data_IF_155143786819
#
_entry.id   IF_155143786819
#
_cell.length_a   1.000
_cell.length_b   1.000
_cell.length_c   1.000
_cell.angle_alpha   90.00
_cell.angle_beta   90.00
_cell.angle_gamma   90.00
#
_symmetry.space_group_name_H-M   'P 1'
#
loop_
_entity.id
_entity.type
_entity.pdbx_description
1 polymer ?
#
# COMPACT_ATOMS: atom_id res chain seq x y z
N UNK A 1 -12.94 -13.33 4.05
CA UNK A 1 -12.19 -13.57 3.55
C UNK A 1 -11.77 -14.55 3.70
N UNK A 2 -10.52 -15.13 3.49
CA UNK A 2 -9.53 -15.83 3.45
C UNK A 2 -8.83 -15.94 2.54
N UNK A 3 -7.08 -15.83 2.75
CA UNK A 3 -6.06 -16.00 1.77
C UNK A 3 -6.41 -18.04 2.23
N UNK A 4 -5.83 -18.24 0.46
CA UNK A 4 -5.90 -19.27 0.50
C UNK A 4 -4.54 -20.41 0.41
N UNK A 5 -3.16 -19.28 -0.96
CA UNK A 5 -2.09 -19.99 -0.43
C UNK A 5 -1.36 -18.20 -1.30
N UNK A 6 0.13 -18.76 -0.95
CA UNK A 6 0.79 -17.59 -1.48
C UNK A 6 2.01 -18.72 -2.06
N UNK A 7 2.63 -17.82 -3.24
CA UNK A 7 3.51 -18.21 -3.68
C UNK A 7 4.56 -17.26 -4.02
N UNK A 8 5.53 -17.21 -3.85
CA UNK A 8 7.31 -16.36 -3.56
C UNK A 8 8.21 -16.58 -4.65
N UNK A 9 8.84 -16.15 -5.71
CA UNK A 9 9.43 -16.22 -6.20
C UNK A 9 11.15 -14.83 -5.96
N UNK A 10 11.95 -15.44 -5.90
CA UNK A 10 13.22 -14.34 -5.62
C UNK A 10 13.02 -13.29 -4.71
N UNK A 11 12.15 -13.99 -3.47
CA UNK A 11 11.42 -12.76 -2.85
C UNK A 11 12.28 -12.66 -1.59
N UNK A 12 13.30 -11.68 -1.49
CA UNK A 12 13.64 -11.81 0.22
C UNK A 12 14.91 -12.47 0.02
N UNK A 13 14.99 -14.10 1.21
CA UNK A 13 15.35 -15.09 1.67
C UNK A 13 15.12 -16.22 0.62
N UNK A 14 14.22 -15.91 -0.19
CA UNK A 14 13.28 -17.22 -0.39
C UNK A 14 13.21 -17.14 -2.38
N UNK A 15 14.33 -18.49 -2.34
CA UNK A 15 14.52 -18.83 -4.15
C UNK A 15 13.41 -19.36 -4.51
N UNK A 16 12.16 -19.60 -3.83
CA UNK A 16 11.02 -20.09 -4.29
C UNK A 16 10.35 -20.21 -2.81
N UNK A 17 9.23 -20.44 -2.50
CA UNK A 17 8.63 -21.09 -1.77
C UNK A 17 7.13 -21.00 -1.93
N UNK A 18 5.85 -22.01 -1.52
CA UNK A 18 4.53 -22.09 -2.25
C UNK A 18 4.26 -22.77 -1.02
N UNK A 19 3.05 -21.62 0.07
CA UNK A 19 2.32 -22.29 1.16
C UNK A 19 0.79 -22.00 1.02
N UNK A 20 0.08 -23.39 1.50
CA UNK A 20 -1.36 -23.44 1.27
C UNK A 20 -1.44 -22.74 2.93
N UNK A 21 -2.84 -22.19 3.18
CA UNK A 21 -3.16 -21.98 4.26
C UNK A 21 -4.41 -22.25 4.90
N UNK A 22 -4.76 -22.65 6.30
CA UNK A 22 -5.63 -23.07 6.51
C UNK A 22 -7.12 -21.94 6.89
N UNK A 23 -7.81 -22.46 6.52
CA UNK A 23 -9.02 -20.86 6.48
C UNK A 23 -9.26 -19.75 8.29
N UNK A 24 -8.81 -20.87 9.21
CA UNK A 24 -8.74 -20.48 10.57
C UNK A 24 -7.41 -19.74 11.11
N UNK A 25 -6.40 -20.62 11.45
CA UNK A 25 -5.08 -20.20 12.62
C UNK A 25 -3.88 -20.44 11.79
N UNK A 26 -3.11 -19.79 11.09
CA UNK A 26 -1.66 -20.62 10.50
C UNK A 26 -0.75 -19.82 11.85
N UNK A 27 0.36 -21.06 12.21
CA UNK A 27 1.41 -20.68 13.00
C UNK A 27 2.51 -20.58 12.19
N UNK A 28 3.36 -19.64 12.03
CA UNK A 28 4.86 -20.12 11.37
C UNK A 28 5.69 -19.52 13.04
N UNK A 29 6.41 -20.92 13.16
CA UNK A 29 7.59 -21.33 13.85
C UNK A 29 8.76 -21.25 13.49
N UNK A 30 10.27 -21.46 14.18
CA UNK A 30 11.00 -21.74 13.99
C UNK A 30 12.42 -20.74 14.07
N UNK A 31 13.74 -21.13 14.25
CA UNK A 31 14.89 -19.69 14.23
C UNK A 31 14.28 -19.08 13.93
N UNK A 32 15.32 -17.18 14.57
CA UNK A 32 15.67 -16.27 14.05
C UNK A 32 16.01 -16.23 12.71
N UNK A 33 15.59 -15.33 12.02
CA UNK A 33 16.11 -15.20 10.30
C UNK A 33 15.81 -16.31 9.25
N UNK A 34 14.92 -17.22 9.83
CA UNK A 34 14.49 -17.99 8.35
C UNK A 34 13.58 -17.30 7.70
N UNK A 35 12.78 -16.05 7.70
CA UNK A 35 12.01 -15.57 7.01
C UNK A 35 10.47 -15.38 7.49
N UNK A 36 10.38 -16.08 8.33
CA UNK A 36 9.09 -16.01 8.98
C UNK A 36 8.36 -14.35 8.75
N UNK A 37 8.68 -13.60 9.51
CA UNK A 37 8.29 -12.23 9.32
C UNK A 37 7.94 -11.99 7.23
N UNK A 38 9.26 -12.32 6.31
CA UNK A 38 9.02 -12.02 5.04
C UNK A 38 7.78 -12.50 4.57
N UNK A 39 7.20 -13.78 4.84
CA UNK A 39 6.13 -14.44 4.37
C UNK A 39 4.74 -13.09 4.82
N UNK A 40 4.98 -13.16 6.33
CA UNK A 40 3.74 -11.77 6.55
C UNK A 40 3.87 -10.82 5.76
N UNK A 41 5.06 -10.22 5.40
CA UNK A 41 5.60 -8.38 4.96
C UNK A 41 5.18 -9.20 3.21
N UNK A 42 5.34 -10.26 2.99
CA UNK A 42 4.81 -10.61 1.18
C UNK A 42 3.02 -11.20 0.98
N UNK A 43 2.65 -11.03 2.15
CA UNK A 43 1.13 -10.99 2.47
C UNK A 43 0.34 -9.39 2.61
N UNK A 44 1.44 -8.62 3.45
CA UNK A 44 1.31 -7.28 3.60
C UNK A 44 1.41 -6.26 2.05
N UNK A 45 2.44 -7.01 1.45
CA UNK A 45 2.65 -6.02 -0.03
C UNK A 45 1.90 -6.43 -1.14
N UNK A 46 0.80 -7.78 -0.82
CA UNK A 46 0.09 -7.99 -1.78
C UNK A 46 -0.96 -7.26 -2.14
N UNK A 47 -1.38 -6.93 -0.51
CA UNK A 47 -3.00 -6.59 -0.33
C UNK A 47 -2.95 -5.01 -0.59
N UNK A 48 -1.84 -4.31 0.05
CA UNK A 48 -1.77 -3.01 0.37
C UNK A 48 -0.64 -2.26 -0.78
N UNK A 49 0.12 -2.74 -1.49
CA UNK A 49 1.15 -2.49 -2.57
C UNK A 49 2.17 -2.07 -1.76
N UNK A 50 2.88 -2.01 -0.80
CA UNK A 50 3.52 -1.61 -0.07
C UNK A 50 4.59 -2.17 1.03
N UNK A 51 5.52 -2.45 1.73
CA UNK A 51 6.07 -2.94 2.59
C UNK A 51 5.51 -2.47 3.72
N UNK A 52 5.32 -3.12 4.82
CA UNK A 52 5.36 -2.32 6.37
C UNK A 52 6.17 -2.13 6.94
N UNK A 53 7.82 -2.53 6.47
CA UNK A 53 8.85 -1.89 6.61
C UNK A 53 9.32 -0.64 6.13
N UNK A 54 8.44 -0.50 5.23
CA UNK A 54 8.75 0.90 4.62
C UNK A 54 10.08 0.21 2.91
N UNK A 55 10.56 -0.60 3.28
CA UNK A 55 11.07 -1.08 1.66
C UNK A 55 10.74 -0.78 0.82
N UNK A 56 12.09 -0.61 -0.19
CA UNK A 56 11.77 0.04 -1.39
C UNK A 56 11.45 -1.29 -1.93
N UNK A 57 10.86 -1.61 -3.11
CA UNK A 57 10.82 -2.77 -4.23
C UNK A 57 12.23 -3.37 -4.62
N UNK A 58 13.19 -2.77 -4.84
CA UNK A 58 14.02 -3.76 -5.32
C UNK A 58 14.84 -4.10 -3.73
N UNK A 59 14.71 -3.92 -2.83
CA UNK A 59 15.04 -4.19 -1.15
C UNK A 59 14.41 -5.00 -1.01
N UNK A 60 13.35 -5.88 -1.79
CA UNK A 60 12.64 -7.14 -1.50
C UNK A 60 12.73 -8.13 -2.39
N UNK A 61 13.29 -7.46 -3.22
CA UNK A 61 13.57 -8.74 -4.96
C UNK A 61 14.99 -9.18 -3.93
N UNK A 62 15.27 -10.18 -4.34
CA UNK A 62 16.59 -11.26 -3.76
C UNK A 62 17.63 -10.70 -4.22
N UNK A 63 18.82 -10.74 -3.49
CA UNK A 63 20.01 -10.06 -3.98
C UNK A 63 20.74 -10.62 -4.78
N UNK A 64 20.59 -11.55 -5.92
CA UNK A 64 21.11 -12.01 -6.41
C UNK A 64 20.08 -12.37 -7.83
N UNK A 65 18.94 -11.65 -7.74
CA UNK A 65 17.89 -11.35 -8.54
C UNK A 65 17.72 -10.37 -9.31
N UNK A 66 16.57 -9.96 -10.39
CA UNK A 66 16.62 -8.76 -11.21
C UNK A 66 14.73 -8.81 -10.70
N UNK A 67 14.77 -9.64 -10.63
CA UNK A 67 12.92 -9.60 -10.19
C UNK A 67 12.09 -10.89 -9.50
N UNK A 68 11.47 -10.45 -8.88
CA UNK A 68 10.57 -10.98 -7.83
C UNK A 68 9.44 -11.20 -8.35
N UNK A 69 8.47 -12.53 -8.25
CA UNK A 69 7.54 -12.37 -8.42
C UNK A 69 6.27 -12.77 -7.04
N UNK A 70 5.11 -12.57 -7.05
CA UNK A 70 4.37 -12.40 -5.60
C UNK A 70 3.25 -13.30 -6.11
N UNK A 71 2.33 -14.19 -6.00
CA UNK A 71 1.29 -14.56 -6.05
C UNK A 71 0.39 -14.95 -4.73
N UNK A 72 -0.67 -14.67 -4.86
CA UNK A 72 -1.64 -14.66 -3.68
C UNK A 72 -3.10 -15.21 -4.30
N UNK A 73 -3.69 -16.70 -3.55
CA UNK A 73 -4.91 -17.01 -3.55
C UNK A 73 -5.38 -16.76 -2.94
N UNK A 74 -6.61 -16.03 -3.02
CA UNK A 74 -7.65 -15.66 -1.87
C UNK A 74 -9.18 -16.31 -2.05
N UNK A 75 -10.20 -16.27 -1.12
CA UNK A 75 -11.69 -16.49 -1.21
C UNK A 75 -12.18 -15.52 -0.37
N UNK A 76 -12.88 -14.57 -1.11
CA UNK A 76 -13.83 -13.33 -0.69
C UNK A 76 -15.05 -13.20 -1.61
N UNK A 77 -15.85 -13.37 -0.32
CA UNK A 77 -17.51 -12.93 -0.73
C UNK A 77 -18.00 -14.37 -1.15
N UNK A 78 -17.47 -15.86 -1.52
CA UNK A 78 -17.38 -17.06 -2.33
C UNK A 78 -16.69 -16.90 -3.26
N UNK A 79 -16.33 -16.06 -4.02
CA UNK A 79 -15.56 -15.74 -5.23
C UNK A 79 -13.77 -16.02 -4.73
N UNK A 80 -13.39 -16.57 -5.72
CA UNK A 80 -12.04 -16.81 -5.97
C UNK A 80 -11.28 -16.28 -6.51
N UNK A 81 -10.27 -15.30 -6.31
CA UNK A 81 -9.29 -14.34 -6.70
C UNK A 81 -8.05 -14.58 -6.65
N UNK A 82 -7.57 -14.26 -8.16
CA UNK A 82 -5.69 -14.06 -7.78
C UNK A 82 -5.20 -13.24 -7.99
N UNK A 83 -4.26 -12.97 -6.80
CA UNK A 83 -3.19 -11.72 -7.21
C UNK A 83 -1.98 -11.77 -7.99
N UNK A 84 -1.50 -11.37 -8.86
CA UNK A 84 0.00 -11.25 -9.20
C UNK A 84 0.90 -10.09 -9.26
N UNK A 85 2.06 -10.07 -8.40
CA UNK A 85 2.78 -9.08 -8.47
C UNK A 85 3.96 -9.31 -8.74
N UNK A 86 4.64 -8.42 -9.81
CA UNK A 86 6.02 -8.41 -10.34
C UNK A 86 6.39 -7.34 -9.89
N UNK A 87 7.82 -7.62 -9.31
CA UNK A 87 8.99 -6.56 -8.92
C UNK A 87 9.87 -6.40 -9.57
N UNK A 88 10.68 -5.74 -10.02
CA UNK A 88 11.78 -5.16 -11.17
C UNK A 88 12.85 -4.30 -10.31
N UNK A 89 14.09 -4.71 -9.93
CA UNK A 89 14.99 -3.26 -10.28
C UNK A 89 14.70 -2.56 -10.57
N UNK A 90 14.50 -2.43 -12.16
CA UNK A 90 14.57 -1.13 -12.84
C UNK A 90 13.36 -0.73 -13.24
N UNK A 91 12.28 -1.18 -13.25
CA UNK A 91 11.15 -0.58 -13.67
C UNK A 91 9.52 -0.63 -12.35
N UNK A 92 8.98 0.34 -12.59
CA UNK A 92 7.64 0.19 -11.71
C UNK A 92 7.35 -1.25 -11.91
N UNK A 93 6.85 -1.65 -10.27
CA UNK A 93 5.99 -3.04 -10.74
C UNK A 93 4.67 -3.10 -11.02
N UNK A 94 4.64 -4.76 -11.77
CA UNK A 94 3.54 -4.99 -12.44
C UNK A 94 2.36 -5.60 -11.25
N UNK A 95 0.95 -5.04 -11.70
CA UNK A 95 -0.03 -6.52 -10.86
C UNK A 95 -1.31 -6.53 -12.07
N UNK A 96 -1.75 -7.60 -11.47
CA UNK A 96 -2.91 -8.26 -12.34
C UNK A 96 -3.87 -8.89 -11.32
N UNK A 97 -4.92 -8.45 -11.59
CA UNK A 97 -6.10 -9.88 -10.71
C UNK A 97 -6.51 -10.15 -11.77
N UNK A 98 -6.88 -11.64 -11.46
CA UNK A 98 -7.72 -12.40 -12.15
C UNK A 98 -6.69 -12.98 -13.75
N UNK A 99 -5.68 -12.35 -13.71
CA UNK A 99 -4.68 -12.11 -14.87
C UNK A 99 -4.99 -11.31 -15.77
N UNK A 100 -5.91 -10.48 -15.19
CA UNK A 100 -6.10 -8.59 -15.86
C UNK A 100 -5.01 -8.04 -15.37
N UNK A 101 -4.07 -7.30 -16.12
CA UNK A 101 -2.98 -6.45 -15.73
C UNK A 101 -3.84 -4.92 -15.18
N UNK A 102 -3.80 -4.56 -13.90
CA UNK A 102 -4.21 -3.00 -13.55
C UNK A 102 -3.41 -2.19 -14.25
N UNK A 103 -4.26 -1.21 -14.37
CA UNK A 103 -3.50 0.18 -14.51
C UNK A 103 -2.23 1.07 -13.51
N UNK A 104 -2.98 0.83 -12.66
CA UNK A 104 -2.92 1.93 -11.60
C UNK A 104 -2.75 1.01 -9.89
N UNK A 105 -1.59 0.83 -9.02
CA UNK A 105 -1.48 -0.16 -7.85
C UNK A 105 -2.30 0.58 -6.84
N UNK A 106 -3.13 1.28 -7.34
CA UNK A 106 -4.37 1.73 -6.35
C UNK A 106 -5.82 0.83 -6.10
N UNK A 107 -5.89 0.38 -7.81
CA UNK A 107 -6.95 -0.45 -7.72
C UNK A 107 -6.82 -1.21 -7.29
N UNK A 108 -5.40 -2.09 -6.91
CA UNK A 108 -5.70 -3.15 -5.93
C UNK A 108 -6.01 -3.19 -4.59
N UNK A 109 -6.00 -2.02 -4.17
CA UNK A 109 -6.98 -1.60 -2.81
C UNK A 109 -8.19 -2.11 -2.49
N UNK A 110 -8.65 -2.87 -1.79
CA UNK A 110 -10.00 -3.19 -1.55
C UNK A 110 -9.94 -4.59 -1.77
N UNK A 111 -9.51 -5.10 -2.64
CA UNK A 111 -9.42 -6.57 -3.20
C UNK A 111 -9.24 -7.86 -2.24
N UNK A 112 -8.47 -7.38 -1.34
CA UNK A 112 -7.47 -8.25 -0.10
C UNK A 112 -7.85 -7.37 1.17
N UNK A 113 -8.42 -7.10 2.33
CA UNK A 113 -8.70 -6.16 3.53
C UNK A 113 -8.11 -7.18 4.51
N UNK A 114 -7.02 -6.48 4.81
CA UNK A 114 -6.22 -6.36 6.15
C UNK A 114 -6.08 -6.13 7.37
N UNK A 115 -6.20 -6.49 8.24
CA UNK A 115 -5.25 -5.88 9.40
C UNK A 115 -4.12 -6.70 10.17
N UNK A 116 -2.63 -5.58 9.92
CA UNK A 116 -1.52 -5.99 10.51
C UNK A 116 -1.33 -5.51 11.32
N UNK A 117 -0.79 -5.97 12.28
CA UNK A 117 -0.37 -5.77 13.73
C UNK A 117 1.47 -6.41 13.63
N UNK A 118 2.34 -5.48 14.19
CA UNK A 118 3.48 -5.85 14.36
C UNK A 118 4.07 -4.84 15.52
N UNK A 119 4.83 -5.51 16.48
CA UNK A 119 5.85 -5.18 17.82
C UNK A 119 5.84 -3.18 17.43
N UNK A 120 6.56 -3.08 16.04
CA UNK A 120 6.33 -1.42 15.45
C UNK A 120 5.52 -1.02 15.33
N UNK A 121 4.43 -1.26 15.43
CA UNK A 121 3.17 -0.51 15.29
C UNK A 121 2.68 0.22 16.81
N UNK A 122 3.49 -0.32 17.53
CA UNK A 122 3.32 0.60 19.09
C UNK A 122 3.87 1.85 19.14
N UNK A 123 4.66 1.92 17.76
CA UNK A 123 5.09 3.38 17.76
C UNK A 123 4.58 4.21 17.23
N UNK A 124 2.87 3.97 16.91
CA UNK A 124 1.99 4.67 16.46
C UNK A 124 1.59 5.56 17.66
N UNK A 125 1.39 5.12 18.66
CA UNK A 125 1.60 5.94 20.01
C UNK A 125 2.71 6.91 19.90
N UNK A 126 3.68 6.80 19.89
CA UNK A 126 5.29 7.50 20.16
C UNK A 126 5.24 8.54 19.51
N UNK A 127 5.28 7.97 18.03
CA UNK A 127 5.52 8.71 16.57
C UNK A 127 4.57 10.10 16.48
N UNK A 128 5.10 10.35 15.80
CA UNK A 128 4.23 11.90 14.89
C UNK A 128 3.15 11.74 14.30
N UNK A 129 2.66 12.35 14.48
CA UNK A 129 1.10 12.47 14.20
C UNK A 129 0.82 12.45 12.41
N UNK A 130 2.06 12.46 11.49
CA UNK A 130 1.71 11.88 10.30
C UNK A 130 1.78 10.56 9.84
N UNK A 131 2.60 9.60 10.78
CA UNK A 131 2.32 8.29 11.11
C UNK A 131 1.07 7.75 11.45
N UNK A 132 0.44 8.44 11.95
CA UNK A 132 -1.21 7.88 12.54
C UNK A 132 -1.82 8.21 11.43
N UNK A 133 -2.05 9.50 10.55
CA UNK A 133 -2.44 9.94 9.53
C UNK A 133 -2.53 8.77 8.16
N UNK A 134 -1.30 8.42 8.21
CA UNK A 134 -0.89 7.80 7.11
C UNK A 134 -0.99 5.80 7.46
N UNK A 135 -1.28 5.48 8.89
CA UNK A 135 -2.14 4.44 9.46
C UNK A 135 -3.67 4.28 8.91
N UNK A 136 -4.26 5.75 9.09
CA UNK A 136 -5.88 5.81 8.81
C UNK A 136 -5.80 6.08 8.21
N UNK A 137 -5.05 6.47 6.52
CA UNK A 137 -5.55 6.76 5.40
C UNK A 137 -4.98 5.44 4.50
N UNK A 138 -4.32 4.51 4.97
CA UNK A 138 -4.30 3.14 4.43
C UNK A 138 -5.37 1.99 5.00
N UNK A 139 -5.94 2.08 6.52
CA UNK A 139 -6.99 1.42 6.75
C UNK A 139 -8.80 1.85 5.83
N UNK A 140 -8.54 2.85 5.95
CA UNK A 140 -9.77 3.92 4.91
C UNK A 140 -9.76 3.28 3.22
N UNK A 141 -8.52 3.56 2.77
CA UNK A 141 -8.10 3.11 1.78
C UNK A 141 -8.52 1.53 1.23
N UNK A 142 -8.69 0.61 1.84
CA UNK A 142 -9.11 -0.41 1.73
C UNK A 142 -10.58 -1.04 2.30
N UNK A 143 -10.84 0.06 2.74
CA UNK A 143 -12.05 0.00 2.80
C UNK A 143 -13.70 0.66 1.91
N UNK A 144 -12.79 1.66 1.19
CA UNK A 144 -13.20 2.81 0.55
C UNK A 144 -12.59 3.38 -0.74
N UNK A 145 -12.79 2.94 -2.20
CA UNK A 145 -12.23 3.22 -3.43
C UNK A 145 -12.70 4.59 -3.64
N UNK A 146 -13.39 5.66 -3.31
CA UNK A 146 -13.85 6.82 -3.19
C UNK A 146 -12.53 7.57 -2.34
N UNK A 147 -12.25 6.91 -1.31
CA UNK A 147 -11.84 7.69 -0.36
C UNK A 147 -9.90 7.31 -1.03
N UNK A 148 -9.84 6.68 -1.90
CA UNK A 148 -8.34 6.20 -2.93
C UNK A 148 -8.57 7.46 -3.54
N UNK A 149 -9.00 7.84 -4.27
CA UNK A 149 -9.29 8.76 -5.32
C UNK A 149 -8.90 9.95 -4.69
N UNK A 150 -9.80 10.25 -3.91
CA UNK A 150 -9.98 11.61 -3.29
C UNK A 150 -8.46 11.94 -2.38
N UNK A 151 -8.26 10.43 -1.63
CA UNK A 151 -6.65 11.40 -1.27
C UNK A 151 -5.25 11.12 -2.12
N UNK A 152 -5.73 10.74 -3.35
CA UNK A 152 -4.79 10.45 -4.13
C UNK A 152 -5.04 11.91 -5.07
N UNK A 153 -6.08 12.24 -5.05
CA UNK A 153 -6.46 14.06 -5.58
C UNK A 153 -5.51 14.90 -4.81
N UNK A 154 -6.05 14.77 -3.57
CA UNK A 154 -5.91 15.35 -2.44
C UNK A 154 -4.12 15.43 -2.74
N UNK A 155 -3.39 14.84 -2.44
CA UNK A 155 -2.13 14.50 -2.13
C UNK A 155 -1.19 15.57 -3.41
N UNK A 156 -1.86 14.93 -4.73
CA UNK A 156 -1.36 15.95 -6.22
C UNK A 156 -1.57 17.28 -5.93
N UNK A 157 -2.73 18.02 -5.47
CA UNK A 157 -3.02 19.34 -5.20
C UNK A 157 -1.85 19.43 -4.27
N UNK A 158 -1.82 19.10 -3.06
CA UNK A 158 -0.97 19.84 -2.13
C UNK A 158 0.02 19.53 -2.76
N UNK A 159 0.89 19.00 -3.38
CA UNK A 159 2.43 18.81 -4.06
C UNK A 159 2.60 19.83 -5.07
N UNK A 160 1.40 20.24 -5.91
CA UNK A 160 1.60 21.56 -6.52
C UNK A 160 1.53 22.65 -6.56
N UNK A 161 0.65 22.95 -5.27
CA UNK A 161 0.74 24.30 -4.12
C UNK A 161 1.69 24.29 -3.48
N UNK A 162 2.95 23.55 -3.01
CA UNK A 162 3.84 23.40 -2.09
C UNK A 162 4.63 23.72 -3.49
N UNK A 163 4.95 23.21 -4.77
CA UNK A 163 5.86 23.60 -5.59
C UNK A 163 5.59 25.17 -6.14
N UNK A 164 4.46 25.37 -6.09
CA UNK A 164 3.99 26.95 -6.16
C UNK A 164 4.71 27.75 -5.60
N UNK A 165 4.23 27.56 -4.15
CA UNK A 165 5.06 28.19 -2.99
C UNK A 165 6.53 28.91 -2.96
N UNK A 166 6.90 27.52 -3.52
CA UNK A 166 8.56 27.54 -3.48
C UNK A 166 9.27 28.07 -5.06
N UNK A 167 8.19 28.78 -5.54
CA UNK A 167 8.35 29.21 -6.70
C UNK A 167 8.19 30.48 -6.68
N UNK A 168 6.86 31.04 -5.62
CA UNK A 168 7.02 32.54 -5.57
C UNK A 168 8.00 33.21 -4.33
N UNK A 169 8.48 32.11 -3.55
CA UNK A 169 10.01 32.83 -3.38
C UNK A 169 10.68 33.69 -4.33
N UNK A 170 10.40 33.08 -5.09
CA UNK A 170 11.90 33.44 -6.03
C UNK A 170 11.10 34.42 -7.41
N UNK A 171 10.05 34.04 -7.39
CA UNK A 171 8.85 35.08 -7.98
C UNK A 171 7.79 35.54 -7.53
N UNK A 172 7.25 36.64 -7.36
CA UNK A 172 6.04 37.01 -6.48
C UNK A 172 5.10 36.89 -7.64
N UNK A 173 4.98 37.52 -8.92
CA UNK A 173 4.37 37.41 -9.70
C UNK A 173 3.29 36.42 -9.97
N UNK A 174 3.43 34.86 -9.35
CA UNK A 174 2.99 33.57 -9.52
C UNK A 174 1.90 33.71 -8.40
N UNK A 175 1.55 34.89 -7.36
CA UNK A 175 0.77 34.49 -6.34
C UNK A 175 -0.36 34.73 -6.61
N UNK A 176 -1.00 35.15 -7.60
CA UNK A 176 -2.21 35.07 -8.09
C UNK A 176 -3.08 33.90 -8.60
N UNK A 177 -2.19 32.58 -8.51
CA UNK A 177 -2.46 31.59 -8.76
C UNK A 177 -2.93 30.45 -7.61
N UNK A 178 -2.26 30.69 -6.57
CA UNK A 178 -2.31 30.34 -5.30
C UNK A 178 -4.00 30.07 -4.33
N UNK A 179 -4.78 31.16 -4.78
CA UNK A 179 -6.04 30.77 -4.49
C UNK A 179 -6.94 29.45 -5.47
N UNK A 180 -6.42 29.39 -6.72
CA UNK A 180 -6.43 28.49 -7.10
C UNK A 180 -6.46 26.66 -6.81
N UNK A 181 -5.54 26.66 -6.04
CA UNK A 181 -4.78 25.55 -5.29
C UNK A 181 -5.71 25.55 -4.07
N UNK A 182 -5.97 26.59 -3.23
CA UNK A 182 -5.94 26.83 -2.04
C UNK A 182 -7.56 26.15 -2.21
N UNK A 183 -8.63 26.56 -3.00
CA UNK A 183 -9.70 26.53 -3.49
C UNK A 183 -10.33 25.07 -3.87
N UNK A 184 -9.01 23.89 -4.41
CA UNK A 184 -9.40 22.56 -5.05
C UNK A 184 -8.37 21.64 -3.36
N UNK A 185 -7.87 22.23 -2.72
CA UNK A 185 -7.97 21.40 -1.48
C UNK A 185 -8.74 21.63 -0.50
N UNK A 186 -9.43 22.87 -0.19
CA UNK A 186 -10.92 22.58 0.99
C UNK A 186 -11.48 21.66 -0.09
N UNK A 187 -12.14 21.92 -1.25
CA UNK A 187 -12.60 20.89 -2.13
C UNK A 187 -12.86 19.43 -1.89
N UNK A 188 -10.82 18.85 -1.92
CA UNK A 188 -10.75 17.41 -1.61
C UNK A 188 -11.14 17.55 0.00
N UNK A 189 -10.13 18.25 0.95
CA UNK A 189 -10.45 18.16 2.30
C UNK A 189 -12.11 17.91 2.79
N UNK A 190 -12.59 18.96 2.34
CA UNK A 190 -14.00 19.04 2.71
C UNK A 190 -14.69 17.17 2.60
N UNK A 191 -14.59 16.73 0.87
CA UNK A 191 -15.01 15.30 0.85
C UNK A 191 -14.14 14.14 1.76
N UNK A 192 -12.87 14.55 1.99
CA UNK A 192 -12.23 13.43 2.78
C UNK A 192 -13.05 12.96 4.02
N UNK A 193 -13.15 14.36 4.52
CA UNK A 193 -13.55 14.89 6.10
C UNK A 193 -15.42 14.19 5.78
N UNK A 194 -16.04 14.43 5.04
CA UNK A 194 -17.11 13.48 4.64
C UNK A 194 -16.87 12.02 4.96
N UNK A 195 -16.46 11.72 3.86
CA UNK A 195 -16.24 9.66 3.79
C UNK A 195 -15.60 9.26 5.14
N UNK A 196 -14.55 9.96 6.18
CA UNK A 196 -14.21 10.18 7.38
C UNK A 196 -15.20 9.57 7.74
N UNK A 197 -15.52 8.23 8.76
CA UNK A 197 -16.67 8.08 10.34
C UNK A 197 -16.58 9.07 10.83
N UNK A 198 -17.35 9.92 11.04
CA UNK A 198 -17.37 10.50 12.55
C UNK A 198 -16.66 10.39 13.72
N UNK A 199 -15.68 11.11 13.96
CA UNK A 199 -15.11 11.13 15.35
C UNK A 199 -16.19 11.55 16.04
N UNK A 200 -17.16 10.17 16.76
CA UNK A 200 -17.42 10.45 18.32
C UNK A 200 -16.66 10.00 19.28
#
# INVERSE_FOLDING_TARGET
MVIKSISLQNYRNYRTLSLDFDPDTNIFYGDNAQGKTNILEAIYLIGTTKSHRGSKDREIIRFDADESHIRAEIKKDGMHRRIDMHLKKSKSKGIAIDMVPIRRSSELLGTMNMVFFSPEDLSIIKNSPAERRNFMDMELCQLDKIYVSLLANYKKVLDQRNNLLRQISFDKSKMDMLPVWDDQLVKYLSLIHISEPTRQ
#
